data_IF_230382747374
#
_entry.id   IF_230382747374
#
_cell.length_a   1.000
_cell.length_b   1.000
_cell.length_c   1.000
_cell.angle_alpha   90.00
_cell.angle_beta   90.00
_cell.angle_gamma   90.00
#
_symmetry.space_group_name_H-M   'P 1'
#
loop_
_entity.id
_entity.type
_entity.pdbx_description
1 polymer ?
#
# COMPACT_ATOMS: atom_id res chain seq x y z
N UNK A 1 -1.76 -33.88 40.00
CA UNK A 1 -2.32 -33.06 38.56
C UNK A 1 -1.24 -32.51 38.41
N UNK A 2 -0.94 -33.13 37.10
CA UNK A 2 0.27 -32.38 36.59
C UNK A 2 -0.19 -31.60 35.08
N UNK A 3 0.27 -30.69 34.98
CA UNK A 3 -0.24 -29.49 34.16
C UNK A 3 0.21 -30.21 32.89
N UNK A 4 -0.76 -30.32 31.77
CA UNK A 4 -0.51 -30.77 30.30
C UNK A 4 0.59 -29.40 29.93
N UNK A 5 1.25 -30.21 29.02
CA UNK A 5 2.42 -29.50 27.83
C UNK A 5 1.65 -29.60 26.36
N UNK A 6 0.98 -28.72 26.44
CA UNK A 6 1.21 -28.53 24.51
C UNK A 6 2.08 -28.55 24.04
N UNK A 7 2.71 -29.32 23.42
CA UNK A 7 3.59 -29.16 22.15
C UNK A 7 2.95 -29.25 21.10
N UNK A 8 2.81 -28.15 19.82
CA UNK A 8 2.42 -28.53 18.68
C UNK A 8 4.03 -28.32 17.56
N UNK A 9 4.86 -29.76 17.49
CA UNK A 9 5.09 -30.19 16.44
C UNK A 9 4.22 -30.35 15.37
N UNK A 10 3.97 -29.67 14.21
CA UNK A 10 3.42 -30.40 12.93
C UNK A 10 4.56 -31.12 12.45
N UNK A 11 4.62 -32.44 12.39
CA UNK A 11 5.38 -32.88 11.54
C UNK A 11 5.14 -32.42 9.98
N UNK A 12 6.05 -32.21 9.23
CA UNK A 12 5.78 -31.82 7.64
C UNK A 12 5.58 -33.45 7.43
N UNK A 13 4.79 -34.10 6.63
CA UNK A 13 4.29 -35.41 6.35
C UNK A 13 5.23 -35.73 5.75
N UNK A 14 6.29 -37.08 5.83
CA UNK A 14 6.90 -37.23 5.10
C UNK A 14 6.41 -38.82 3.88
N UNK A 15 5.33 -37.89 3.94
CA UNK A 15 4.53 -38.75 2.63
C UNK A 15 4.37 -38.09 1.37
N UNK A 16 4.64 -38.47 0.44
CA UNK A 16 4.80 -38.14 -0.94
C UNK A 16 3.42 -37.74 -1.61
N UNK A 17 2.47 -38.69 -1.04
CA UNK A 17 0.61 -38.66 -1.03
C UNK A 17 0.55 -37.79 -0.56
N UNK A 18 1.03 -36.88 0.64
CA UNK A 18 0.13 -36.09 1.31
C UNK A 18 0.73 -34.45 0.43
N UNK A 19 1.99 -34.43 -0.26
CA UNK A 19 2.47 -33.84 -1.11
C UNK A 19 1.90 -33.52 -2.08
N UNK A 20 1.49 -34.53 -3.04
CA UNK A 20 0.61 -34.28 -4.17
C UNK A 20 -1.08 -34.17 -4.01
N UNK A 21 -1.72 -34.70 -3.12
CA UNK A 21 -2.69 -34.04 -2.71
C UNK A 21 -3.06 -32.48 -2.16
N UNK A 22 -2.18 -32.25 -1.80
CA UNK A 22 -2.03 -30.49 -1.08
C UNK A 22 -1.81 -29.47 -2.50
N UNK A 23 -0.82 -30.48 -3.38
CA UNK A 23 -0.49 -29.54 -4.90
C UNK A 23 -1.85 -29.38 -5.78
N UNK A 24 -2.36 -30.92 -6.05
CA UNK A 24 -3.29 -30.95 -6.31
C UNK A 24 -4.93 -29.91 -6.23
N UNK A 25 -4.68 -29.88 -4.81
CA UNK A 25 -5.87 -29.07 -4.01
C UNK A 25 -5.23 -27.50 -4.31
N UNK A 26 -4.17 -27.08 -4.09
CA UNK A 26 -3.56 -25.82 -4.33
C UNK A 26 -3.99 -25.22 -5.96
N UNK A 27 -3.25 -26.05 -7.08
CA UNK A 27 -3.93 -26.08 -8.02
C UNK A 27 -5.47 -26.13 -8.36
N UNK A 28 -5.86 -26.63 -7.86
CA UNK A 28 -7.33 -26.51 -8.33
C UNK A 28 -7.92 -25.22 -7.59
N UNK A 29 -8.01 -24.73 -6.30
CA UNK A 29 -8.48 -23.67 -6.03
C UNK A 29 -7.69 -22.41 -6.33
N UNK A 30 -6.24 -22.60 -7.07
CA UNK A 30 -5.66 -21.39 -7.69
C UNK A 30 -6.45 -20.83 -9.32
N UNK A 31 -6.77 -22.08 -10.07
CA UNK A 31 -6.97 -22.23 -11.31
C UNK A 31 -9.49 -21.50 -11.09
N UNK A 32 -9.45 -22.06 -10.12
CA UNK A 32 -11.15 -21.40 -10.07
C UNK A 32 -10.91 -20.08 -9.25
N UNK A 33 -9.91 -19.69 -8.76
CA UNK A 33 -9.72 -18.01 -8.58
C UNK A 33 -9.07 -17.56 -9.99
N UNK A 34 -8.43 -17.64 -10.72
CA UNK A 34 -8.04 -17.52 -11.84
C UNK A 34 -9.65 -16.87 -12.37
N UNK A 35 -10.00 -17.84 -12.70
CA UNK A 35 -11.35 -17.40 -13.56
C UNK A 35 -12.76 -17.04 -13.47
N UNK A 36 -12.44 -16.49 -11.98
CA UNK A 36 -13.55 -15.71 -10.96
C UNK A 36 -12.68 -14.37 -11.41
N UNK A 37 -11.48 -14.27 -11.59
CA UNK A 37 -10.63 -12.83 -11.97
C UNK A 37 -11.27 -12.57 -13.31
N UNK A 38 -11.01 -13.41 -14.19
CA UNK A 38 -11.81 -13.27 -15.53
C UNK A 38 -12.73 -13.10 -15.67
N UNK A 39 -13.60 -13.60 -15.19
CA UNK A 39 -15.39 -13.06 -15.58
C UNK A 39 -15.40 -12.06 -14.55
N UNK A 40 -14.96 -11.35 -13.39
CA UNK A 40 -14.62 -9.92 -13.40
C UNK A 40 -14.27 -9.51 -14.62
N UNK A 41 -13.12 -9.18 -14.85
CA UNK A 41 -12.43 -8.60 -16.55
C UNK A 41 -13.37 -8.44 -17.08
N UNK A 42 -13.92 -9.81 -17.93
CA UNK A 42 -14.99 -9.74 -18.76
C UNK A 42 -16.53 -9.36 -18.48
N UNK A 43 -16.68 -8.62 -17.03
CA UNK A 43 -18.12 -7.83 -16.84
C UNK A 43 -17.39 -6.31 -16.88
N UNK A 44 -16.48 -6.05 -16.65
CA UNK A 44 -16.12 -4.79 -16.51
C UNK A 44 -15.82 -4.43 -18.26
N UNK A 45 -15.11 -5.04 -19.33
CA UNK A 45 -15.26 -4.88 -20.38
C UNK A 45 -16.41 -4.52 -21.41
N UNK A 46 -17.05 -5.77 -20.72
CA UNK A 46 -18.75 -5.49 -21.17
C UNK A 46 -19.30 -4.62 -20.69
N UNK A 47 -19.38 -3.72 -19.70
CA UNK A 47 -19.65 -2.02 -18.80
C UNK A 47 -19.25 -1.13 -19.62
N UNK A 48 -18.13 -1.16 -19.62
CA UNK A 48 -17.80 -0.30 -20.48
C UNK A 48 -17.73 0.07 -21.90
N UNK A 49 -17.90 -1.26 -23.09
CA UNK A 49 -18.20 -1.38 -24.05
C UNK A 49 -19.59 -0.72 -23.92
N UNK A 50 -20.76 -1.38 -23.49
CA UNK A 50 -22.03 -0.51 -23.46
C UNK A 50 -21.84 0.69 -22.83
N UNK A 51 -20.93 1.36 -21.89
CA UNK A 51 -21.41 3.01 -21.80
C UNK A 51 -20.79 3.73 -23.27
N UNK A 52 -19.67 3.17 -23.87
CA UNK A 52 -18.88 3.82 -24.65
C UNK A 52 -19.82 3.85 -26.00
N UNK A 53 -20.70 2.44 -25.79
CA UNK A 53 -21.91 2.71 -27.26
C UNK A 53 -23.02 3.41 -27.14
N UNK A 54 -23.64 3.65 -25.67
CA UNK A 54 -24.45 4.64 -25.59
C UNK A 54 -23.59 6.46 -25.53
N UNK A 55 -22.55 6.52 -25.62
CA UNK A 55 -22.28 7.62 -25.49
C UNK A 55 -21.67 8.13 -26.98
N UNK A 56 -21.02 7.44 -27.88
CA UNK A 56 -20.96 7.81 -29.16
C UNK A 56 -22.11 8.04 -29.85
N UNK A 57 -23.46 8.04 -29.73
CA UNK A 57 -24.54 8.77 -30.53
C UNK A 57 -25.29 10.24 -29.90
N UNK A 58 -24.49 10.57 -28.73
CA UNK A 58 -24.62 11.56 -27.74
C UNK A 58 -23.58 12.83 -27.85
N UNK A 59 -22.38 12.59 -28.08
CA UNK A 59 -21.02 12.78 -28.15
C UNK A 59 -20.96 14.60 -28.21
N UNK A 60 -21.50 14.87 -29.16
CA UNK A 60 -21.60 16.31 -29.79
C UNK A 60 -21.96 17.81 -28.76
N UNK A 61 -22.66 17.18 -27.56
CA UNK A 61 -23.08 18.13 -26.61
C UNK A 61 -21.49 18.58 -25.49
N UNK A 62 -21.71 19.83 -25.43
CA UNK A 62 -20.70 20.36 -24.02
C UNK A 62 -21.00 19.93 -22.84
N UNK A 63 -21.77 19.60 -22.30
CA UNK A 63 -22.84 19.07 -21.20
C UNK A 63 -22.57 17.66 -20.40
N UNK A 64 -21.65 17.16 -21.33
CA UNK A 64 -21.20 15.92 -20.50
C UNK A 64 -19.37 16.04 -19.88
N UNK A 65 -19.00 17.08 -19.88
CA UNK A 65 -17.46 17.20 -18.99
C UNK A 65 -16.97 15.78 -18.05
N UNK A 66 -17.72 16.23 -17.07
CA UNK A 66 -17.84 14.95 -15.96
C UNK A 66 -17.77 13.17 -16.29
N UNK A 67 -18.79 12.97 -17.51
CA UNK A 67 -19.03 11.70 -18.24
C UNK A 67 -17.53 11.34 -19.10
N UNK A 68 -17.12 12.75 -19.23
CA UNK A 68 -15.52 12.66 -19.94
C UNK A 68 -14.86 11.99 -19.01
N UNK A 69 -14.76 13.03 -17.69
CA UNK A 69 -13.20 12.27 -16.80
C UNK A 69 -13.62 11.20 -16.21
N UNK A 70 -14.84 10.66 -15.80
CA UNK A 70 -15.26 9.21 -15.44
C UNK A 70 -14.74 7.90 -16.53
N UNK A 71 -15.07 7.94 -17.85
CA UNK A 71 -14.52 7.28 -19.06
C UNK A 71 -13.07 7.33 -19.18
N UNK A 72 -12.41 8.26 -19.06
CA UNK A 72 -10.80 8.41 -18.80
C UNK A 72 -10.08 7.80 -17.41
N UNK A 73 -10.88 7.73 -16.32
CA UNK A 73 -10.43 7.39 -15.06
C UNK A 73 -10.52 5.62 -15.60
N UNK A 74 -11.74 5.31 -16.29
CA UNK A 74 -12.54 3.63 -16.34
C UNK A 74 -11.28 3.22 -17.53
N UNK A 75 -10.61 3.89 -18.31
CA UNK A 75 -9.87 3.17 -19.32
C UNK A 75 -8.63 3.79 -19.14
N UNK A 76 -8.24 4.40 -18.09
CA UNK A 76 -6.73 4.16 -17.15
C UNK A 76 -6.71 2.80 -16.25
N UNK A 77 -7.61 2.80 -15.71
CA UNK A 77 -8.04 1.33 -14.92
C UNK A 77 -7.85 0.40 -15.78
N UNK A 78 -8.37 0.52 -16.65
CA UNK A 78 -8.42 -0.81 -17.73
C UNK A 78 -7.45 -0.97 -18.25
N UNK A 79 -6.61 -0.23 -19.06
CA UNK A 79 -5.12 0.16 -19.30
C UNK A 79 -4.49 -0.77 -18.12
N UNK A 80 -4.08 0.01 -17.10
CA UNK A 80 -3.09 -0.97 -15.78
C UNK A 80 -3.04 -2.20 -15.63
N UNK A 81 -4.50 -2.58 -15.83
CA UNK A 81 -4.67 -3.83 -15.12
C UNK A 81 -4.49 -4.85 -16.61
N UNK A 82 -4.89 -4.48 -17.85
CA UNK A 82 -4.50 -4.70 -19.11
C UNK A 82 -2.91 -4.82 -18.89
N UNK A 83 -1.87 -3.96 -18.84
CA UNK A 83 -0.66 -3.47 -18.87
C UNK A 83 0.31 -4.76 -17.58
N UNK A 84 -0.77 -4.78 -16.40
CA UNK A 84 -0.07 -5.69 -15.49
C UNK A 84 -0.22 -7.14 -15.81
N UNK A 85 -1.65 -7.73 -16.30
CA UNK A 85 -1.84 -8.77 -17.20
C UNK A 85 -0.90 -9.07 -17.85
N UNK A 86 -0.40 -8.37 -19.34
CA UNK A 86 0.23 -8.71 -19.70
C UNK A 86 1.74 -8.69 -19.72
N UNK A 87 2.04 -8.05 -18.17
CA UNK A 87 3.41 -8.04 -17.90
C UNK A 87 4.09 -9.48 -17.16
N UNK A 88 2.30 -9.85 -16.89
CA UNK A 88 2.51 -11.19 -15.73
C UNK A 88 2.14 -12.28 -16.32
N UNK A 89 1.51 -12.59 -17.43
CA UNK A 89 1.52 -13.45 -18.38
C UNK A 89 2.10 -14.38 -18.61
N UNK A 90 3.71 -13.89 -18.99
CA UNK A 90 4.71 -14.70 -18.97
C UNK A 90 5.07 -15.03 -17.65
N UNK A 91 4.65 -14.88 -16.46
CA UNK A 91 4.85 -15.69 -14.84
C UNK A 91 4.16 -16.59 -15.18
N UNK A 92 2.84 -16.69 -15.53
CA UNK A 92 1.76 -17.83 -15.10
C UNK A 92 1.96 -18.99 -15.29
N UNK A 93 3.08 -19.26 -16.83
CA UNK A 93 2.90 -20.15 -17.58
C UNK A 93 4.49 -20.59 -17.05
N UNK A 94 5.30 -19.87 -16.19
CA UNK A 94 6.66 -20.65 -15.44
C UNK A 94 6.10 -21.02 -14.20
N UNK A 95 5.27 -19.98 -13.58
CA UNK A 95 4.69 -20.83 -12.00
C UNK A 95 3.98 -21.93 -12.48
N UNK A 96 3.25 -21.84 -13.06
CA UNK A 96 2.38 -23.54 -13.41
C UNK A 96 3.59 -24.89 -14.22
N UNK A 97 3.89 -24.60 -15.02
CA UNK A 97 5.25 -25.38 -15.47
C UNK A 97 6.66 -25.67 -14.59
N UNK A 98 6.24 -24.59 -13.47
CA UNK A 98 7.44 -25.04 -12.33
C UNK A 98 7.36 -26.66 -11.94
N UNK A 99 8.25 -27.72 -12.22
CA UNK A 99 8.05 -28.85 -12.00
C UNK A 99 8.05 -28.97 -10.48
N UNK A 100 7.19 -29.15 -9.59
CA UNK A 100 7.13 -28.85 -8.19
C UNK A 100 8.33 -30.12 -7.57
N UNK A 101 7.72 -31.02 -8.31
CA UNK A 101 8.82 -32.07 -7.68
C UNK A 101 10.70 -32.13 -7.95
N UNK A 102 10.85 -31.12 -8.82
CA UNK A 102 12.30 -30.67 -8.45
C UNK A 102 12.74 -29.42 -7.59
N UNK A 103 12.07 -28.60 -6.70
CA UNK A 103 12.03 -27.93 -5.71
C UNK A 103 11.99 -28.95 -4.43
N UNK A 104 13.55 -28.51 -4.34
CA UNK A 104 14.37 -29.66 -3.23
C UNK A 104 13.81 -28.88 -2.02
N UNK A 105 13.43 -29.45 -0.85
CA UNK A 105 12.70 -29.52 0.28
C UNK A 105 13.60 -28.27 0.99
N UNK A 106 14.77 -28.24 1.01
CA UNK A 106 15.92 -27.38 1.39
C UNK A 106 15.41 -25.60 0.90
N UNK A 107 14.75 -25.83 0.05
CA UNK A 107 14.72 -23.88 -0.44
C UNK A 107 13.34 -23.41 0.03
N UNK A 108 13.52 -22.99 1.76
CA UNK A 108 12.33 -22.03 2.28
C UNK A 108 12.01 -20.47 1.78
N UNK A 109 12.91 -20.22 0.95
CA UNK A 109 12.86 -18.90 0.68
C UNK A 109 11.81 -18.79 -0.58
N UNK A 110 11.70 -19.81 -1.37
CA UNK A 110 10.87 -20.10 -2.65
C UNK A 110 9.28 -20.50 -1.98
N UNK A 111 8.93 -20.82 -0.96
CA UNK A 111 7.66 -20.92 -0.40
C UNK A 111 7.10 -19.38 0.34
N UNK A 112 8.36 -18.68 1.01
CA UNK A 112 7.98 -17.81 1.79
C UNK A 112 8.10 -16.66 0.12
N UNK A 113 8.78 -16.68 -0.68
CA UNK A 113 8.77 -15.79 -2.06
C UNK A 113 7.16 -16.16 -2.30
N UNK A 114 6.37 -17.42 -2.54
CA UNK A 114 5.09 -17.65 -3.37
C UNK A 114 4.16 -17.10 -2.03
N UNK A 115 4.32 -17.67 -0.72
CA UNK A 115 2.99 -17.06 0.10
C UNK A 115 3.20 -15.98 0.04
N UNK A 116 4.24 -14.77 0.15
CA UNK A 116 4.33 -13.16 0.16
C UNK A 116 3.32 -12.95 -1.36
N UNK A 117 3.74 -13.81 -2.07
CA UNK A 117 3.43 -12.97 -3.70
C UNK A 117 1.68 -13.19 -3.57
N UNK A 118 0.89 -14.16 -2.87
CA UNK A 118 -0.14 -14.59 -2.50
C UNK A 118 -0.86 -13.61 -1.71
N UNK A 119 -0.36 -12.74 -0.16
CA UNK A 119 -0.87 -11.98 0.46
C UNK A 119 -0.60 -10.75 0.28
N UNK A 120 0.13 -10.30 -0.86
CA UNK A 120 0.26 -9.45 -1.67
C UNK A 120 -1.19 -9.21 -2.51
N UNK A 121 -1.26 -10.40 -3.45
CA UNK A 121 -2.61 -10.53 -4.15
C UNK A 121 -3.83 -10.25 -3.55
N UNK A 122 -3.62 -11.02 -1.97
CA UNK A 122 -5.16 -10.82 -1.47
C UNK A 122 -5.54 -9.48 -0.95
N UNK A 123 -4.12 -8.50 -0.43
CA UNK A 123 -4.26 -7.15 -0.19
C UNK A 123 -5.07 -6.14 -1.26
N UNK A 124 -3.97 -6.36 -2.50
CA UNK A 124 -5.04 -5.71 -3.50
C UNK A 124 -5.66 -5.92 -3.77
N UNK A 125 -6.72 -7.40 -3.80
CA UNK A 125 -7.75 -7.34 -4.57
C UNK A 125 -8.66 -7.07 -3.25
N UNK A 126 -8.56 -7.51 -2.13
CA UNK A 126 -9.48 -6.78 -0.90
C UNK A 126 -9.05 -5.23 -0.99
N UNK A 127 -8.37 -4.28 -1.43
CA UNK A 127 -8.89 -2.93 -1.95
C UNK A 127 -9.60 -2.26 -2.70
N UNK A 128 -9.30 -3.34 -3.95
CA UNK A 128 -10.30 -3.25 -5.06
C UNK A 128 -11.62 -3.64 -4.77
N UNK A 129 -12.52 -4.34 -3.85
CA UNK A 129 -13.41 -5.10 -3.73
C UNK A 129 -13.72 -3.97 -2.84
N UNK A 130 -13.19 -3.31 -1.27
CA UNK A 130 -13.94 -2.62 -0.73
C UNK A 130 -13.99 -0.63 -2.01
N UNK A 131 -12.97 -0.74 -3.15
CA UNK A 131 -13.16 0.59 -3.79
C UNK A 131 -14.32 0.42 -4.31
N UNK A 132 -14.76 -0.78 -4.94
CA UNK A 132 -16.23 -0.95 -5.91
C UNK A 132 -17.36 -1.18 -5.16
N UNK A 133 -16.93 -1.39 -3.62
CA UNK A 133 -18.44 -1.13 -2.94
C UNK A 133 -18.43 -0.04 -2.02
N UNK A 134 -17.47 1.03 -2.13
CA UNK A 134 -17.63 2.40 -2.09
C UNK A 134 -18.16 2.84 -2.92
N UNK A 135 -18.05 2.50 -4.55
CA UNK A 135 -18.42 3.37 -5.57
C UNK A 135 -20.16 2.47 -5.73
N UNK A 136 -20.36 1.33 -5.64
CA UNK A 136 -21.38 1.15 -5.30
C UNK A 136 -22.83 1.83 -4.40
N UNK A 137 -21.99 2.21 -3.58
CA UNK A 137 -23.14 3.10 -2.76
C UNK A 137 -22.75 4.61 -3.25
N UNK A 138 -21.98 4.92 -3.56
CA UNK A 138 -21.88 6.39 -4.09
C UNK A 138 -22.79 6.46 -5.01
N UNK A 139 -22.58 5.90 -6.51
CA UNK A 139 -23.74 5.79 -7.35
C UNK A 139 -24.93 5.35 -7.38
N UNK A 140 -25.68 4.68 -6.24
CA UNK A 140 -26.82 4.52 -5.32
C UNK A 140 -27.29 6.21 -4.94
N UNK A 141 -26.23 6.62 -4.34
CA UNK A 141 -26.78 8.39 -3.91
C UNK A 141 -26.54 8.86 -5.18
N UNK A 142 -26.41 9.46 -6.05
CA UNK A 142 -25.75 9.91 -7.07
C UNK A 142 -27.26 10.08 -8.01
N UNK A 143 -27.84 8.56 -7.54
CA UNK A 143 -28.71 8.14 -8.95
C UNK A 143 -30.14 8.96 -8.06
N UNK A 144 -30.18 8.73 -6.81
CA UNK A 144 -31.14 9.47 -6.28
C UNK A 144 -30.84 11.01 -6.33
N UNK A 145 -30.16 11.40 -6.34
CA UNK A 145 -30.19 13.17 -6.49
C UNK A 145 -30.17 13.49 -7.58
N UNK A 146 -29.84 12.62 -8.51
CA UNK A 146 -30.35 13.30 -9.72
C UNK A 146 -31.54 13.18 -10.24
N UNK A 147 -32.63 12.26 -10.04
CA UNK A 147 -34.01 12.56 -9.74
C UNK A 147 -34.50 13.04 -8.95
N UNK A 148 -33.84 13.86 -8.12
CA UNK A 148 -34.97 14.88 -7.64
C UNK A 148 -34.20 16.61 -8.06
N UNK A 149 -33.19 16.31 -8.37
CA UNK A 149 -32.67 17.60 -9.43
C UNK A 149 -33.21 17.72 -10.80
N UNK A 150 -33.98 16.80 -11.49
CA UNK A 150 -34.29 16.69 -12.81
C UNK A 150 -35.29 16.99 -12.51
N UNK A 151 -36.29 16.82 -11.52
CA UNK A 151 -37.65 17.69 -10.92
C UNK A 151 -37.66 18.69 -10.54
N UNK A 152 -36.51 19.55 -10.44
CA UNK A 152 -36.22 21.34 -9.31
C UNK A 152 -35.88 21.74 -11.22
N UNK A 153 -35.42 21.73 -12.49
CA UNK A 153 -34.77 22.75 -12.96
C UNK A 153 -35.65 22.59 -14.21
N UNK A 154 -36.39 23.58 -14.58
CA UNK A 154 -37.21 24.00 -15.94
C UNK A 154 -37.36 25.12 -15.50
N UNK A 155 -35.91 25.83 -15.80
CA UNK A 155 -35.99 27.05 -16.62
C UNK A 155 -34.40 27.32 -16.92
N UNK A 156 -34.83 27.54 -18.40
CA UNK A 156 -33.47 27.60 -19.97
C UNK A 156 -32.05 28.53 -19.60
N UNK A 157 -31.14 28.44 -20.13
CA UNK A 157 -30.04 28.68 -19.69
C UNK A 157 -29.49 30.08 -20.78
N UNK A 158 -29.25 31.05 -19.36
CA UNK A 158 -27.94 32.32 -19.96
C UNK A 158 -26.85 31.40 -20.28
N UNK A 159 -26.04 32.28 -21.60
CA UNK A 159 -25.03 31.51 -22.78
C UNK A 159 -23.34 32.77 -21.95
N UNK A 160 -22.59 31.41 -21.26
CA UNK A 160 -21.70 32.45 -21.02
C UNK A 160 -19.95 31.60 -21.58
N UNK A 161 -19.41 32.15 -22.70
CA UNK A 161 -18.69 32.19 -23.34
C UNK A 161 -17.35 31.84 -22.52
N UNK A 162 -16.44 31.05 -22.32
CA UNK A 162 -14.74 30.89 -21.51
C UNK A 162 -14.49 30.51 -22.53
N UNK A 163 -13.27 31.01 -23.27
CA UNK A 163 -11.68 31.11 -23.78
C UNK A 163 -10.68 30.67 -23.18
N UNK A 164 -10.37 29.23 -23.91
CA UNK A 164 -9.38 28.60 -23.05
C UNK A 164 -7.80 29.23 -24.41
N UNK A 165 -6.89 29.46 -23.45
CA UNK A 165 -5.57 30.17 -24.38
C UNK A 165 -4.83 28.24 -23.90
N UNK A 166 -4.36 27.93 -24.82
CA UNK A 166 -3.32 27.03 -24.80
C UNK A 166 -1.96 26.76 -25.18
N UNK A 167 -0.96 27.20 -24.75
CA UNK A 167 0.12 27.18 -25.37
C UNK A 167 1.34 27.54 -23.77
N UNK A 168 1.16 26.87 -23.01
CA UNK A 168 2.70 26.47 -22.23
C UNK A 168 3.73 26.38 -22.85
N UNK A 169 4.38 27.21 -23.22
CA UNK A 169 6.00 26.82 -24.09
C UNK A 169 6.97 26.93 -23.33
N UNK A 170 7.40 25.78 -23.43
CA UNK A 170 8.85 25.26 -22.94
C UNK A 170 9.78 25.94 -23.13
N UNK A 171 9.54 26.96 -22.03
CA UNK A 171 10.80 28.19 -22.41
C UNK A 171 12.25 28.03 -21.97
N UNK A 172 12.82 28.15 -23.03
CA UNK A 172 14.31 27.80 -22.99
C UNK A 172 15.10 27.52 -21.44
N UNK A 173 16.17 26.81 -20.97
CA UNK A 173 16.96 27.05 -20.03
C UNK A 173 18.20 27.89 -20.31
N UNK A 174 18.05 28.89 -20.27
CA UNK A 174 19.74 30.22 -20.39
C UNK A 174 20.16 29.81 -18.77
N UNK A 175 21.89 29.60 -19.35
CA UNK A 175 22.70 29.32 -18.43
C UNK A 175 22.76 30.22 -16.60
N UNK A 176 21.46 31.19 -16.70
CA UNK A 176 21.23 31.74 -15.23
C UNK A 176 21.71 30.64 -14.86
N UNK A 177 22.85 30.97 -13.95
CA UNK A 177 22.97 30.48 -12.44
C UNK A 177 22.12 30.91 -11.46
N UNK A 178 21.27 29.58 -11.06
CA UNK A 178 20.42 29.64 -10.37
C UNK A 178 21.11 29.61 -8.69
N UNK A 179 21.43 30.68 -7.61
CA UNK A 179 21.55 31.08 -6.56
C UNK A 179 21.19 29.28 -5.35
N UNK A 180 22.15 28.92 -5.68
CA UNK A 180 21.89 27.59 -4.40
C UNK A 180 20.94 27.74 -3.38
N UNK A 181 19.73 27.54 -3.26
CA UNK A 181 19.01 27.76 -2.36
C UNK A 181 19.26 27.21 -1.29
N UNK A 182 19.36 28.40 0.36
CA UNK A 182 19.91 27.67 1.47
C UNK A 182 18.59 27.08 1.98
N UNK A 183 18.71 25.55 1.99
CA UNK A 183 17.81 25.10 3.31
C UNK A 183 17.96 25.13 4.58
N UNK A 184 17.29 25.08 5.59
CA UNK A 184 17.19 24.67 6.68
C UNK A 184 17.37 23.72 7.48
N UNK A 185 18.42 23.83 8.75
CA UNK A 185 18.55 22.36 9.34
C UNK A 185 16.88 21.18 9.17
N UNK A 186 16.15 21.79 9.39
CA UNK A 186 14.59 20.60 9.56
C UNK A 186 14.55 20.17 7.78
N UNK A 187 14.29 20.97 6.95
CA UNK A 187 14.47 20.54 5.86
C UNK A 187 16.00 19.82 4.78
N UNK A 188 16.64 20.08 5.85
CA UNK A 188 18.14 18.88 5.29
C UNK A 188 17.23 17.30 6.21
N UNK A 189 17.44 17.82 7.40
CA UNK A 189 16.83 16.37 7.93
C UNK A 189 15.38 15.43 6.93
N UNK A 190 14.76 16.12 7.02
CA UNK A 190 13.77 15.75 6.42
C UNK A 190 14.21 15.05 4.50
N UNK A 191 14.86 16.21 3.91
CA UNK A 191 15.32 15.67 2.95
C UNK A 191 16.48 14.30 2.58
N UNK A 192 16.78 14.46 3.91
CA UNK A 192 18.06 13.20 4.11
C UNK A 192 17.08 11.91 4.33
N UNK A 193 16.21 12.09 5.46
CA UNK A 193 15.54 11.07 5.32
C UNK A 193 14.60 10.50 4.34
N UNK A 194 13.82 11.33 3.44
CA UNK A 194 13.56 10.85 2.20
C UNK A 194 14.83 10.50 0.73
N UNK A 195 15.56 10.56 0.90
CA UNK A 195 16.85 10.46 0.24
C UNK A 195 17.17 9.35 0.45
N UNK A 196 17.12 8.88 1.89
CA UNK A 196 17.51 7.63 2.11
C UNK A 196 16.46 6.30 1.77
N UNK A 197 14.87 6.60 1.68
CA UNK A 197 14.18 6.00 1.74
C UNK A 197 13.27 5.88 0.26
N UNK A 198 14.14 5.45 -0.70
CA UNK A 198 12.94 5.81 -2.51
C UNK A 198 11.67 5.33 -2.29
N UNK A 199 11.24 4.78 -2.00
CA UNK A 199 9.57 4.17 -1.97
C UNK A 199 8.60 4.93 -1.23
N UNK A 200 8.81 6.15 -0.62
CA UNK A 200 8.11 6.93 -0.09
C UNK A 200 7.44 6.63 1.47
N UNK A 201 7.46 7.75 1.79
CA UNK A 201 6.88 7.09 3.48
C UNK A 201 6.05 8.80 3.95
N UNK A 202 5.14 8.10 4.77
CA UNK A 202 3.78 8.68 5.26
C UNK A 202 4.52 9.85 6.76
N UNK A 203 3.82 10.89 6.35
CA UNK A 203 3.90 12.05 7.44
C UNK A 203 4.70 11.74 8.52
N UNK A 204 3.94 10.75 9.16
CA UNK A 204 4.56 10.64 10.77
C UNK A 204 5.70 9.66 11.09
N UNK A 205 6.04 8.95 9.96
CA UNK A 205 7.05 7.95 10.06
C UNK A 205 8.50 9.43 9.38
N UNK A 206 8.41 10.28 8.46
CA UNK A 206 9.30 11.34 8.38
C UNK A 206 9.88 12.26 9.22
N UNK A 207 8.59 11.96 10.47
CA UNK A 207 8.57 13.34 11.06
C UNK A 207 9.35 12.72 12.34
N UNK A 208 9.21 11.23 12.49
CA UNK A 208 9.93 10.79 13.31
C UNK A 208 11.48 10.25 13.13
N UNK A 209 11.69 10.11 11.87
CA UNK A 209 12.95 9.56 11.93
C UNK A 209 13.98 10.90 11.63
N UNK A 210 13.16 12.41 11.10
CA UNK A 210 13.82 13.35 10.95
C UNK A 210 14.35 14.02 13.02
N UNK A 211 13.65 13.19 13.70
CA UNK A 211 13.79 13.20 14.86
C UNK A 211 12.88 14.26 15.38
N UNK A 212 12.53 14.61 15.21
CA UNK A 212 11.03 15.40 15.45
C UNK A 212 10.09 15.06 16.53
N UNK A 213 9.71 16.10 17.49
CA UNK A 213 8.41 15.63 18.35
C UNK A 213 7.16 15.09 17.62
N UNK A 214 6.37 14.43 17.72
CA UNK A 214 5.10 13.87 16.96
C UNK A 214 4.15 14.58 17.01
N UNK A 215 3.95 15.87 17.22
CA UNK A 215 3.09 17.32 17.63
C UNK A 215 3.35 17.66 16.10
N UNK A 216 4.74 17.30 15.28
CA UNK A 216 4.88 17.75 13.71
C UNK A 216 4.27 19.11 12.91
N UNK A 217 4.29 20.32 13.91
CA UNK A 217 4.09 21.50 13.85
C UNK A 217 4.31 22.43 12.52
N UNK A 218 5.83 21.87 12.51
CA UNK A 218 6.74 22.75 11.88
C UNK A 218 6.98 21.62 10.27
N UNK A 219 6.80 20.33 10.29
CA UNK A 219 6.93 19.31 9.33
C UNK A 219 5.79 19.93 8.11
N UNK A 220 4.87 20.05 8.33
CA UNK A 220 3.84 20.72 7.28
C UNK A 220 4.24 21.50 6.70
N UNK A 221 4.37 22.85 7.12
CA UNK A 221 5.14 23.79 5.85
C UNK A 221 6.99 23.39 5.63
N UNK A 222 6.95 22.60 6.84
CA UNK A 222 8.37 22.07 5.64
C UNK A 222 8.24 21.51 3.97
N UNK A 223 7.49 20.38 4.50
CA UNK A 223 7.48 19.74 3.47
C UNK A 223 6.23 20.33 1.63
N UNK A 224 5.46 21.28 2.60
CA UNK A 224 5.29 22.19 1.39
C UNK A 224 6.05 22.93 0.42
N UNK A 225 6.89 23.54 1.60
CA UNK A 225 8.16 24.62 0.94
C UNK A 225 9.05 23.57 0.21
N UNK A 226 9.45 21.99 0.86
CA UNK A 226 10.21 21.34 -0.12
C UNK A 226 9.64 20.69 -1.41
N UNK A 227 8.34 20.83 -1.48
CA UNK A 227 7.22 20.47 -2.63
C UNK A 227 7.37 21.82 -3.73
N UNK A 228 7.56 22.73 -2.85
CA UNK A 228 7.34 24.40 -3.92
C UNK A 228 8.97 24.14 -4.80
N UNK A 229 9.88 23.50 -4.42
CA UNK A 229 11.07 23.43 -4.68
C UNK A 229 11.50 22.63 -5.40
N UNK A 230 10.34 21.39 -5.35
CA UNK A 230 10.71 20.63 -6.48
C UNK A 230 11.42 20.01 -5.68
N UNK A 231 11.86 19.61 -4.54
CA UNK A 231 12.98 18.51 -4.22
C UNK A 231 12.28 17.43 -3.60
N UNK A 232 10.87 17.49 -3.25
CA UNK A 232 9.68 16.21 -2.67
C UNK A 232 9.00 16.52 -4.21
N UNK A 233 8.36 14.75 -4.20
CA UNK A 233 6.81 14.82 -3.97
C UNK A 233 5.84 13.86 -3.67
N UNK A 234 5.29 14.10 -3.22
CA UNK A 234 3.56 13.81 -2.41
C UNK A 234 3.16 12.61 -3.83
N UNK A 235 2.33 11.56 -2.82
CA UNK A 235 1.83 10.58 -3.83
C UNK A 235 0.86 9.76 -3.03
N UNK A 236 -0.50 9.97 -2.98
CA UNK A 236 -1.51 9.30 -2.19
C UNK A 236 -0.57 9.42 -0.37
N UNK A 237 -0.33 10.40 0.20
CA UNK A 237 0.38 11.04 1.34
C UNK A 237 1.29 10.00 1.38
N UNK A 238 2.69 10.13 0.82
CA UNK A 238 3.34 9.29 0.73
C UNK A 238 4.54 10.63 0.22
N UNK A 239 5.17 10.42 1.18
CA UNK A 239 6.59 11.68 0.27
C UNK A 239 7.42 10.68 -0.27
N UNK A 240 7.98 11.37 -1.32
CA UNK A 240 9.63 10.62 -1.70
C UNK A 240 10.42 11.82 -2.21
N UNK A 241 11.45 11.55 -2.43
CA UNK A 241 12.57 12.57 -2.58
C UNK A 241 13.19 13.08 -4.17
N UNK A 242 12.30 13.64 -4.60
CA UNK A 242 13.04 13.73 -6.28
C UNK A 242 14.40 13.61 -6.68
N UNK A 243 14.82 13.23 -8.07
CA UNK A 243 16.40 13.29 -7.89
C UNK A 243 17.00 14.65 -8.09
N UNK A 244 16.17 15.82 -8.13
CA UNK A 244 16.52 17.15 -8.02
C UNK A 244 16.79 17.52 -6.42
N UNK A 245 15.72 17.19 -5.31
CA UNK A 245 15.85 16.51 -3.93
C UNK A 245 16.98 16.29 -3.26
N UNK A 246 17.16 14.42 -4.05
CA UNK A 246 18.48 14.17 -3.66
C UNK A 246 20.24 14.59 -3.67
N UNK A 247 19.76 15.89 -4.75
CA UNK A 247 21.45 16.54 -5.25
C UNK A 247 21.32 16.95 -4.36
N UNK A 248 20.00 18.35 -4.09
CA UNK A 248 20.08 19.55 -2.84
C UNK A 248 20.53 18.74 -1.15
N UNK A 249 20.47 17.87 -1.48
CA UNK A 249 20.63 17.04 0.31
C UNK A 249 21.96 16.83 0.17
N UNK A 250 22.62 16.70 -0.66
CA UNK A 250 24.47 16.45 -0.93
C UNK A 250 24.88 15.46 0.02
N UNK A 251 25.72 15.53 1.04
CA UNK A 251 25.95 14.12 1.85
C UNK A 251 25.10 13.95 2.91
N UNK A 252 24.38 12.83 2.54
CA UNK A 252 23.49 12.08 3.24
C UNK A 252 23.72 12.26 4.65
N UNK A 253 23.63 12.18 5.88
CA UNK A 253 23.86 12.00 7.08
C UNK A 253 23.41 10.42 6.98
N UNK A 254 23.80 9.53 7.43
CA UNK A 254 23.11 8.26 7.64
C UNK A 254 22.49 8.18 8.49
N UNK A 255 21.33 6.81 7.97
CA UNK A 255 19.94 6.72 9.14
C UNK A 255 20.66 6.58 10.39
N UNK A 256 19.86 6.64 11.25
CA UNK A 256 20.10 5.87 12.83
C UNK A 256 19.89 4.70 12.77
N UNK A 257 20.70 3.63 12.82
CA UNK A 257 20.66 2.09 12.76
C UNK A 257 20.78 1.31 13.67
N UNK A 258 20.45 -0.10 14.17
CA UNK A 258 20.37 -0.97 15.25
C UNK A 258 20.05 -0.17 16.66
N UNK A 259 21.02 -0.11 17.39
CA UNK A 259 20.63 0.14 19.17
C UNK A 259 20.44 1.85 18.83
N UNK A 260 20.88 2.55 18.59
CA UNK A 260 20.81 4.09 18.22
C UNK A 260 19.05 4.17 17.45
N UNK A 261 18.63 3.68 16.50
CA UNK A 261 17.16 3.78 16.38
C UNK A 261 16.80 3.50 17.35
N UNK A 262 16.65 2.06 17.96
CA UNK A 262 15.61 1.63 18.84
C UNK A 262 15.64 2.30 20.60
N UNK A 263 17.19 2.70 20.52
CA UNK A 263 17.31 3.89 21.64
C UNK A 263 16.76 5.29 21.33
N UNK A 264 16.46 6.13 19.73
CA UNK A 264 15.78 7.13 19.56
C UNK A 264 14.27 6.84 19.78
N UNK A 265 13.40 5.84 19.14
CA UNK A 265 12.40 4.94 19.51
C UNK A 265 12.00 4.95 21.10
N UNK A 266 12.57 4.37 21.80
CA UNK A 266 12.30 4.49 23.36
C UNK A 266 12.14 5.32 23.71
N UNK A 267 12.44 6.51 23.49
CA UNK A 267 12.45 7.76 24.09
C UNK A 267 10.72 8.28 23.45
N UNK A 268 9.96 7.52 22.75
CA UNK A 268 8.74 8.58 21.90
C UNK A 268 7.58 7.35 22.48
N UNK A 269 8.31 6.10 23.23
CA UNK A 269 7.38 4.90 23.25
C UNK A 269 6.97 5.04 25.38
N UNK A 270 6.02 4.47 25.99
CA UNK A 270 5.68 4.25 27.25
C UNK A 270 6.49 3.27 27.44
N UNK A 271 6.41 2.29 28.49
CA UNK A 271 7.50 1.17 29.34
C UNK A 271 6.48 0.12 28.94
N UNK A 272 5.41 -0.28 28.26
CA UNK A 272 5.34 -0.99 27.78
C UNK A 272 5.48 -1.21 25.89
N UNK A 273 4.91 -0.18 25.78
CA UNK A 273 5.42 -0.27 24.32
C UNK A 273 7.25 -0.53 24.04
N UNK A 274 7.61 0.02 24.87
CA UNK A 274 9.37 0.06 24.88
C UNK A 274 9.78 -1.52 25.07
N UNK A 275 9.11 -1.87 25.79
CA UNK A 275 9.72 -3.41 26.47
C UNK A 275 9.18 -4.44 25.62
N UNK A 276 8.20 -4.24 24.78
CA UNK A 276 7.43 -4.99 23.71
C UNK A 276 8.38 -4.71 22.34
N UNK A 277 9.03 -3.67 22.01
CA UNK A 277 9.62 -3.35 21.05
C UNK A 277 11.53 -4.35 21.15
N UNK A 278 11.82 -4.13 22.84
CA UNK A 278 13.17 -4.59 23.17
C UNK A 278 12.69 -6.56 22.70
N UNK A 279 11.87 -6.70 23.27
CA UNK A 279 11.64 -8.10 23.01
C UNK A 279 11.70 -8.65 21.68
N UNK A 280 11.10 -7.90 20.81
CA UNK A 280 10.62 -8.07 19.47
C UNK A 280 12.04 -8.31 18.99
N UNK A 281 12.72 -6.92 19.00
CA UNK A 281 14.33 -6.63 18.13
C UNK A 281 15.03 -7.53 19.00
N UNK A 282 15.19 -8.22 19.99
CA UNK A 282 15.83 -9.27 20.83
C UNK A 282 15.71 -10.71 20.16
N UNK A 283 14.82 -10.67 19.32
CA UNK A 283 14.23 -12.43 19.01
C UNK A 283 13.97 -12.05 16.98
N UNK A 284 14.46 -11.03 16.82
CA UNK A 284 14.06 -10.66 15.00
C UNK A 284 14.39 -11.72 14.02
N UNK A 285 14.92 -13.24 14.49
CA UNK A 285 14.66 -13.84 13.43
C UNK A 285 14.04 -15.26 13.95
N UNK A 286 12.59 -14.92 15.04
CA UNK A 286 11.97 -16.11 15.07
C UNK A 286 10.55 -14.83 15.13
N UNK A 287 9.43 -15.83 14.78
CA UNK A 287 7.74 -15.27 15.12
C UNK A 287 7.63 -15.60 16.22
N UNK A 288 7.08 -14.61 17.25
CA UNK A 288 6.60 -15.01 17.95
C UNK A 288 5.04 -14.63 18.76
N UNK A 289 4.47 -16.04 19.34
CA UNK A 289 3.23 -15.55 19.50
C UNK A 289 2.33 -14.59 20.42
N UNK A 290 1.09 -13.71 20.26
CA UNK A 290 1.48 -12.52 21.09
C UNK A 290 1.33 -12.71 22.71
N UNK A 291 1.49 -13.78 23.33
CA UNK A 291 1.73 -14.44 24.55
C UNK A 291 3.40 -14.77 25.06
N UNK A 292 3.78 -15.10 23.80
CA UNK A 292 5.52 -15.18 24.44
C UNK A 292 5.76 -13.77 24.14
N UNK A 293 5.40 -13.05 23.67
CA UNK A 293 5.63 -11.84 23.67
C UNK A 293 5.62 -10.83 24.93
N UNK A 294 4.28 -11.27 25.21
CA UNK A 294 3.61 -10.57 26.56
C UNK A 294 4.67 -11.16 27.70
N UNK A 295 5.31 -12.54 27.92
CA UNK A 295 5.30 -13.12 28.73
C UNK A 295 7.15 -12.96 29.24
N UNK A 296 7.51 -12.83 27.36
CA UNK A 296 8.88 -12.05 27.65
C UNK A 296 9.26 -10.24 28.21
N UNK A 297 7.98 -9.81 27.93
CA UNK A 297 8.06 -8.34 27.88
C UNK A 297 7.64 -8.11 29.59
N UNK A 298 7.51 -9.23 30.53
CA UNK A 298 6.96 -8.96 31.83
C UNK A 298 5.31 -8.45 31.74
N UNK A 299 4.52 -8.36 30.85
CA UNK A 299 3.05 -8.31 31.07
C UNK A 299 2.35 -9.70 30.76
N UNK A 300 0.87 -9.03 31.32
CA UNK A 300 -0.28 -10.56 31.12
C UNK A 300 -0.74 -9.80 29.30
N UNK A 301 -0.88 -11.03 28.69
CA UNK A 301 -1.63 -10.91 27.14
C UNK A 301 -3.30 -10.51 27.63
N UNK A 302 -3.36 -10.84 28.33
CA UNK A 302 -4.84 -10.26 28.55
C UNK A 302 -4.91 -8.78 29.02
N UNK A 303 -4.45 -7.98 29.47
CA UNK A 303 -4.64 -6.90 29.39
C UNK A 303 -4.77 -6.14 28.47
N UNK A 304 -5.59 -5.09 28.37
CA UNK A 304 -6.18 -3.92 27.20
C UNK A 304 -4.69 -3.09 27.57
N UNK A 305 -4.06 -2.96 28.15
CA UNK A 305 -3.02 -2.30 28.05
C UNK A 305 -1.89 -2.98 27.21
N UNK A 306 -1.60 -4.12 27.03
CA UNK A 306 -0.73 -5.12 25.82
C UNK A 306 -1.41 -4.62 24.50
N UNK A 307 -2.66 -5.08 24.73
CA UNK A 307 -3.11 -4.46 23.27
C UNK A 307 -3.31 -3.13 22.86
N UNK A 308 -3.40 -2.23 23.40
CA UNK A 308 -3.26 -0.67 23.14
C UNK A 308 -1.70 -0.70 22.50
N UNK A 309 -0.65 -1.01 23.54
CA UNK A 309 0.94 -1.20 23.18
C UNK A 309 0.66 -1.70 21.68
N UNK A 310 0.44 -2.52 21.71
CA UNK A 310 0.74 -3.45 20.17
C UNK A 310 -0.23 -2.66 19.23
N UNK A 311 -1.48 -2.52 19.23
CA UNK A 311 -1.70 -1.15 18.43
C UNK A 311 -1.03 0.06 17.84
N UNK A 312 -0.23 0.40 19.13
CA UNK A 312 0.10 1.57 18.81
C UNK A 312 1.51 1.40 17.99
N UNK A 313 2.59 0.05 18.44
CA UNK A 313 3.53 0.14 17.98
C UNK A 313 2.98 -0.53 16.34
N UNK A 314 2.03 -1.09 16.03
CA UNK A 314 1.61 -1.03 14.41
C UNK A 314 1.50 0.31 13.94
N UNK A 315 0.69 1.05 14.43
CA UNK A 315 0.27 2.30 13.93
C UNK A 315 1.73 2.94 13.17
N UNK A 316 2.34 2.72 14.40
CA UNK A 316 4.10 3.23 14.20
C UNK A 316 4.93 2.70 12.89
N UNK A 317 4.20 1.81 12.38
CA UNK A 317 5.09 0.29 11.76
C UNK A 317 6.19 -0.02 12.02
N UNK A 318 6.27 -0.36 13.21
CA UNK A 318 7.53 -0.94 14.20
C UNK A 318 7.66 -2.37 14.19
N UNK A 319 5.95 -2.98 14.11
CA UNK A 319 5.66 -4.28 14.32
C UNK A 319 4.86 -4.53 12.91
N UNK A 320 4.70 -5.93 12.61
CA UNK A 320 3.80 -6.33 11.67
C UNK A 320 3.21 -7.67 12.28
N UNK A 321 1.73 -7.90 12.58
CA UNK A 321 1.53 -8.98 13.35
C UNK A 321 0.79 -10.00 12.08
N UNK A 322 1.50 -10.99 11.49
CA UNK A 322 0.98 -12.28 10.83
C UNK A 322 -0.14 -12.63 11.58
N UNK A 323 -1.59 -12.17 10.64
CA UNK A 323 -2.33 -13.02 11.22
C UNK A 323 -2.49 -14.12 10.68
N UNK A 324 -2.07 -15.69 10.76
CA UNK A 324 -2.24 -17.21 10.38
C UNK A 324 -3.87 -17.15 10.45
N UNK A 325 -4.06 -17.54 9.45
CA UNK A 325 -5.94 -18.34 9.63
C UNK A 325 -6.16 -19.30 10.24
N UNK A 326 -7.04 -19.09 11.34
CA UNK A 326 -7.25 -19.61 12.17
C UNK A 326 -8.01 -21.26 11.84
N UNK A 327 -8.21 -21.29 10.11
CA UNK A 327 -8.18 -22.83 10.09
C UNK A 327 -6.75 -23.78 9.74
N UNK A 328 -5.79 -22.91 9.58
CA UNK A 328 -4.67 -24.01 10.20
C UNK A 328 -4.48 -24.54 11.40
N UNK A 329 -5.11 -24.07 12.08
CA UNK A 329 -5.01 -24.77 13.78
C UNK A 329 -5.87 -25.82 13.40
N UNK A 330 -6.42 -26.27 12.69
CA UNK A 330 -7.69 -27.26 13.08
C UNK A 330 -7.40 -28.12 11.85
N UNK A 331 -6.16 -28.25 11.22
CA UNK A 331 -5.69 -29.05 10.57
C UNK A 331 -4.59 -29.71 11.06
#
# INVERSE_FOLDING_TARGET
MTPEQHFFRVPLPDSESLRETFLSEFQADFHARWEEIQEIIAMHEAEIRKLCSVSISHFRSPAFSEQRELLGLRNWELNVAKQWIGENEGLVPHVLNVDFAQIDANQPHVFAAIEGFVARRKSVLGNYYDMISEWGRARDTSSTLVKEEASSMNSGPEKLEVSLNPEIELANCDNNQVKPVELTVLERRVLNVLAQLPDGYAKHYITLLAGYDATGFELQPTLERLEELGYINEHFGLYSATELGRTANGNPIPLLEGKALRNCWRRHLNKCEASILDVLAKNRRRFLSRRQVAELAGYSHRTGSFGAALGKLRDLGLITELCLNRHLENL
#
